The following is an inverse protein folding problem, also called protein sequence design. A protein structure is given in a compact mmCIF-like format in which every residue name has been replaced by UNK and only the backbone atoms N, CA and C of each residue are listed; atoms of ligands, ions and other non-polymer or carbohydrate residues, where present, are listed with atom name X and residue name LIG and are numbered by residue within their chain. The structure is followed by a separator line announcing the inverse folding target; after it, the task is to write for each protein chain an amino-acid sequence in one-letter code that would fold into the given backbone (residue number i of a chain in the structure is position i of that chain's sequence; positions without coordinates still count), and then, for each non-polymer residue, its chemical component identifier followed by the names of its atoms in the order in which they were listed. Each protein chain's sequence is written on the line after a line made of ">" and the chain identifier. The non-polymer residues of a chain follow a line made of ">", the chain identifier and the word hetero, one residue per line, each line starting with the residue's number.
data_IF_638697614227
#
_entry.id   IF_638697614227
#
_cell.length_a   1.000
_cell.length_b   1.000
_cell.length_c   1.000
_cell.angle_alpha   90.00
_cell.angle_beta   90.00
_cell.angle_gamma   90.00
#
_symmetry.space_group_name_H-M   'P 1'
#
loop_
_entity.id
_entity.type
_entity.pdbx_description
1 polymer ?
#
# COMPACT_ATOMS: atom_id res chain seq x y z
N UNK A 1 -45.08 27.20 -11.41
CA UNK A 1 -44.48 25.92 -12.25
C UNK A 1 -43.59 26.20 -12.67
N UNK A 2 -42.10 26.12 -11.81
CA UNK A 2 -41.10 26.48 -12.44
C UNK A 2 -39.62 25.00 -12.00
N UNK A 3 -39.55 24.55 -12.85
CA UNK A 3 -38.12 23.46 -12.22
C UNK A 3 -37.01 23.83 -12.74
N UNK A 4 -36.53 24.00 -11.76
CA UNK A 4 -34.99 24.10 -11.79
C UNK A 4 -34.61 22.75 -11.68
N UNK A 5 -33.35 22.10 -12.95
CA UNK A 5 -32.59 21.87 -13.28
C UNK A 5 -31.42 21.69 -11.99
N UNK A 6 -30.87 20.34 -11.53
CA UNK A 6 -29.83 20.85 -10.67
C UNK A 6 -28.33 20.64 -11.71
N UNK A 7 -27.58 21.92 -11.37
CA UNK A 7 -26.34 22.65 -12.24
C UNK A 7 -25.31 20.88 -11.80
N UNK A 8 -24.71 20.65 -12.60
CA UNK A 8 -23.65 19.70 -13.17
C UNK A 8 -22.60 20.90 -11.78
N UNK A 9 -22.04 19.54 -11.29
CA UNK A 9 -20.56 20.04 -10.67
C UNK A 9 -19.53 19.16 -11.07
N UNK A 10 -18.68 20.69 -12.12
CA UNK A 10 -17.78 20.42 -12.45
C UNK A 10 -16.57 19.64 -11.04
N UNK A 11 -15.50 18.67 -11.74
CA UNK A 11 -14.72 18.45 -10.67
C UNK A 11 -13.95 19.86 -10.25
N UNK A 12 -14.01 20.23 -8.92
CA UNK A 12 -12.47 21.49 -8.86
C UNK A 12 -11.10 20.55 -9.18
N UNK A 13 -10.34 21.40 -10.03
CA UNK A 13 -9.44 21.48 -10.26
C UNK A 13 -8.68 21.09 -8.89
N UNK A 14 -7.32 19.60 -9.08
CA UNK A 14 -6.32 20.10 -7.86
C UNK A 14 -5.85 21.01 -7.47
N UNK A 15 -6.08 21.22 -6.39
CA UNK A 15 -5.22 22.79 -5.80
C UNK A 15 -3.80 22.06 -5.94
N UNK A 16 -2.74 23.30 -6.57
CA UNK A 16 -1.11 22.90 -5.83
C UNK A 16 -0.76 23.27 -4.92
N UNK A 17 -0.64 22.69 -3.99
CA UNK A 17 -0.68 22.33 -2.93
C UNK A 17 0.96 23.16 -2.62
N UNK A 18 1.43 24.12 -1.66
CA UNK A 18 2.18 24.79 -1.26
C UNK A 18 2.72 24.44 0.54
N UNK A 19 3.50 23.36 0.57
CA UNK A 19 4.19 23.17 2.12
C UNK A 19 4.82 24.77 2.33
N UNK A 20 4.37 24.89 3.39
CA UNK A 20 5.23 25.88 3.93
C UNK A 20 7.01 25.07 4.42
N UNK A 21 7.87 26.01 3.54
CA UNK A 21 8.83 24.92 3.92
C UNK A 21 9.60 25.21 5.26
N UNK A 22 9.54 24.26 6.50
CA UNK A 22 10.86 24.36 7.70
C UNK A 22 12.26 25.20 7.09
N UNK A 23 12.25 26.43 7.60
CA UNK A 23 13.40 26.98 7.39
C UNK A 23 14.60 26.82 7.83
N UNK A 24 15.73 25.69 6.86
CA UNK A 24 17.10 25.44 7.63
C UNK A 24 17.59 25.99 8.31
N UNK A 25 18.32 25.65 9.23
CA UNK A 25 19.49 26.50 9.59
C UNK A 25 20.82 26.94 8.77
N UNK A 26 21.34 27.67 8.70
CA UNK A 26 22.15 28.48 7.70
C UNK A 26 23.23 27.36 7.15
N UNK A 27 23.32 27.49 5.76
CA UNK A 27 24.24 26.34 5.56
C UNK A 27 25.68 26.85 5.57
N UNK A 28 26.72 25.86 5.55
CA UNK A 28 28.17 25.88 5.61
C UNK A 28 28.23 26.02 3.85
N UNK A 29 28.99 27.20 3.68
CA UNK A 29 29.95 27.79 2.36
C UNK A 29 30.10 26.56 1.24
N UNK A 30 29.69 27.02 -0.04
CA UNK A 30 29.69 25.60 -0.83
C UNK A 30 30.93 25.40 -1.55
N UNK A 31 31.60 23.98 -1.85
CA UNK A 31 32.26 23.19 -2.54
C UNK A 31 31.76 22.59 -3.28
N UNK A 32 31.84 23.09 -4.76
CA UNK A 32 31.73 22.32 -6.00
C UNK A 32 30.61 21.82 -6.07
N UNK A 33 29.68 21.86 -7.05
CA UNK A 33 28.73 21.49 -7.79
C UNK A 33 29.29 20.19 -8.88
N UNK A 34 28.96 19.10 -7.88
CA UNK A 34 29.14 18.39 -9.07
C UNK A 34 27.54 18.36 -9.95
N UNK A 35 27.91 18.30 -10.73
CA UNK A 35 26.57 17.61 -12.15
C UNK A 35 26.06 16.22 -12.27
N UNK A 36 25.13 15.97 -11.04
CA UNK A 36 24.37 14.76 -11.47
C UNK A 36 24.13 14.72 -13.17
N UNK A 37 24.93 13.68 -13.73
CA UNK A 37 24.41 13.08 -14.72
C UNK A 37 23.11 12.80 -14.86
N UNK A 38 21.88 13.23 -15.36
CA UNK A 38 20.93 13.07 -15.44
C UNK A 38 20.97 11.58 -16.37
N UNK A 39 20.09 10.68 -15.72
CA UNK A 39 20.14 9.20 -16.99
C UNK A 39 18.55 9.52 -17.33
N UNK A 40 18.84 10.01 -19.10
CA UNK A 40 17.83 10.24 -20.07
C UNK A 40 17.14 8.80 -19.89
N UNK A 41 16.00 8.37 -19.81
CA UNK A 41 15.48 7.55 -20.25
C UNK A 41 15.43 7.70 -21.78
N UNK A 42 16.04 5.93 -21.91
CA UNK A 42 15.99 5.76 -23.64
C UNK A 42 14.54 6.21 -24.52
N UNK A 43 15.12 6.93 -25.62
CA UNK A 43 14.09 7.54 -26.64
C UNK A 43 12.77 7.07 -26.57
N UNK A 44 13.31 5.95 -27.06
CA UNK A 44 12.11 5.17 -27.05
C UNK A 44 10.96 4.64 -26.18
N UNK A 45 10.99 5.16 -25.03
CA UNK A 45 9.90 4.85 -24.31
C UNK A 45 9.10 6.08 -23.92
N UNK A 46 9.84 7.69 -24.26
CA UNK A 46 8.93 8.79 -24.39
C UNK A 46 7.90 9.04 -25.36
N UNK A 47 7.65 8.20 -26.46
CA UNK A 47 6.82 8.64 -27.45
C UNK A 47 5.64 7.43 -27.23
N UNK A 48 5.43 6.56 -26.50
CA UNK A 48 4.22 5.54 -26.09
C UNK A 48 3.53 5.91 -24.87
N UNK A 49 2.57 6.88 -25.58
CA UNK A 49 1.26 7.20 -24.06
C UNK A 49 0.28 5.98 -24.27
N UNK A 50 0.47 4.93 -24.45
CA UNK A 50 -0.24 3.81 -24.39
C UNK A 50 -0.22 2.66 -24.53
N UNK A 51 -0.80 2.13 -23.44
CA UNK A 51 -0.29 0.72 -22.72
C UNK A 51 0.55 0.04 -22.81
N UNK A 52 1.53 0.41 -21.50
CA UNK A 52 3.15 -0.15 -20.99
C UNK A 52 3.31 -1.68 -21.06
N UNK A 53 3.86 -1.96 -22.04
CA UNK A 53 3.92 -3.91 -21.86
C UNK A 53 5.97 -3.19 -20.83
N UNK A 54 5.45 -3.66 -20.02
CA UNK A 54 7.12 -3.18 -18.92
C UNK A 54 7.92 -4.40 -19.52
N UNK A 55 8.51 -4.67 -20.37
CA UNK A 55 9.23 -4.98 -20.78
C UNK A 55 10.55 -5.74 -19.67
N UNK A 56 11.07 -6.84 -19.92
CA UNK A 56 11.83 -7.67 -19.16
C UNK A 56 13.25 -6.60 -18.82
N UNK A 57 13.31 -5.44 -19.75
CA UNK A 57 14.72 -4.72 -20.34
C UNK A 57 14.26 -3.39 -19.44
N UNK A 58 12.94 -3.00 -19.51
CA UNK A 58 12.32 -2.15 -18.45
C UNK A 58 12.66 -1.90 -16.99
N UNK A 59 12.03 -3.40 -16.40
CA UNK A 59 12.33 -3.84 -14.96
C UNK A 59 13.66 -3.59 -14.89
N UNK A 60 14.66 -4.25 -15.63
CA UNK A 60 15.73 -4.78 -15.43
C UNK A 60 16.90 -3.35 -15.55
N UNK A 61 16.38 -2.26 -16.16
CA UNK A 61 16.91 -0.83 -15.96
C UNK A 61 16.78 -0.23 -14.74
N UNK A 62 15.09 -0.16 -14.11
CA UNK A 62 15.00 -0.02 -13.09
C UNK A 62 15.23 -0.31 -11.91
N UNK A 63 15.63 -1.74 -11.60
CA UNK A 63 16.61 -2.69 -10.98
C UNK A 63 18.06 -1.93 -10.79
N UNK A 64 18.23 -1.72 -11.76
CA UNK A 64 19.88 -0.59 -11.52
C UNK A 64 20.37 0.57 -11.89
N UNK A 65 18.99 1.32 -11.10
CA UNK A 65 18.83 3.09 -10.97
C UNK A 65 19.86 2.93 -10.11
N UNK A 66 19.79 3.86 -9.53
CA UNK A 66 20.76 4.83 -8.35
C UNK A 66 19.40 5.32 -7.79
N UNK A 67 19.23 4.95 -6.52
CA UNK A 67 18.20 4.94 -5.43
C UNK A 67 18.26 6.51 -4.39
N UNK A 68 17.65 6.67 -4.38
CA UNK A 68 17.30 8.12 -3.26
C UNK A 68 17.20 7.25 -1.90
N UNK A 69 17.87 7.32 -0.78
CA UNK A 69 17.70 6.82 0.41
C UNK A 69 17.08 8.05 1.56
N UNK A 70 16.05 7.84 2.54
CA UNK A 70 15.93 9.16 3.20
C UNK A 70 15.81 7.97 4.74
N UNK A 71 16.48 8.79 5.77
CA UNK A 71 16.38 8.33 7.02
C UNK A 71 15.81 9.69 7.97
N UNK A 72 14.52 9.01 8.51
CA UNK A 72 13.59 9.92 9.49
C UNK A 72 14.57 10.43 10.31
N UNK A 73 14.21 12.16 10.48
CA UNK A 73 14.59 12.33 11.86
C UNK A 73 13.87 11.97 12.76
N UNK A 74 14.70 11.51 13.74
CA UNK A 74 13.94 11.06 15.25
C UNK A 74 14.11 13.04 15.91
N UNK A 75 13.06 12.81 16.87
CA UNK A 75 13.43 14.23 18.07
C UNK A 75 14.83 14.11 17.75
N UNK A 76 14.95 15.17 17.92
CA UNK A 76 16.48 16.37 17.99
C UNK A 76 16.99 16.29 19.31
N UNK A 77 16.38 15.65 20.46
CA UNK A 77 16.29 15.68 21.68
C UNK A 77 17.28 14.48 21.96
N UNK A 78 16.85 13.28 21.31
CA UNK A 78 17.27 11.89 21.98
C UNK A 78 17.92 11.59 20.56
N UNK A 79 18.32 12.06 19.30
CA UNK A 79 18.78 11.14 18.69
C UNK A 79 18.60 9.69 18.37
N UNK A 80 17.65 9.44 18.26
CA UNK A 80 17.20 8.51 18.08
C UNK A 80 16.84 8.24 16.31
N UNK A 81 16.68 7.09 15.89
CA UNK A 81 16.35 7.00 14.24
C UNK A 81 15.03 6.23 14.46
N UNK A 82 13.80 6.89 14.02
CA UNK A 82 12.49 6.77 14.11
C UNK A 82 12.93 5.40 12.41
N UNK A 83 11.87 4.38 13.29
CA UNK A 83 11.28 3.24 12.00
C UNK A 83 10.28 3.16 11.39
N UNK A 84 10.71 3.43 10.21
CA UNK A 84 9.59 3.60 8.96
C UNK A 84 8.68 2.34 8.40
N UNK A 85 7.42 2.21 9.14
CA UNK A 85 5.95 1.05 9.54
C UNK A 85 5.68 1.29 7.90
N UNK A 86 4.82 2.40 7.51
CA UNK A 86 3.95 2.59 6.62
C UNK A 86 4.21 3.35 5.76
N UNK A 87 4.10 3.80 4.52
CA UNK A 87 4.39 4.54 3.26
C UNK A 87 2.61 4.55 2.72
N UNK A 88 2.74 5.83 1.97
CA UNK A 88 1.13 5.99 1.30
C UNK A 88 1.41 7.30 0.44
N UNK A 89 1.89 7.34 -1.29
CA UNK A 89 1.28 8.75 -1.75
C UNK A 89 1.28 9.08 -2.04
N UNK A 90 0.70 10.71 -1.94
CA UNK A 90 -0.17 11.32 -2.59
C UNK A 90 0.74 12.09 -3.58
N UNK A 91 0.39 12.11 -5.16
CA UNK A 91 1.56 12.37 -5.89
C UNK A 91 2.92 12.40 -5.68
N UNK A 92 3.59 13.52 -5.48
CA UNK A 92 5.40 13.51 -5.55
C UNK A 92 5.74 13.71 -3.88
N UNK A 93 4.21 13.41 -3.04
CA UNK A 93 4.56 13.67 -1.73
C UNK A 93 4.52 12.27 -0.74
N UNK A 94 4.96 11.65 0.09
CA UNK A 94 5.36 10.51 0.70
C UNK A 94 5.25 10.48 1.83
N UNK A 95 4.14 10.33 2.34
CA UNK A 95 3.98 10.39 3.66
C UNK A 95 4.59 8.83 4.46
N UNK A 96 5.29 8.62 5.31
CA UNK A 96 6.23 7.82 6.29
C UNK A 96 5.73 8.07 7.57
N UNK A 97 4.53 6.82 8.28
CA UNK A 97 4.17 6.32 9.55
C UNK A 97 5.11 5.71 10.50
N UNK A 98 6.01 6.21 11.41
CA UNK A 98 7.07 5.46 11.98
C UNK A 98 7.16 4.71 13.31
N UNK A 99 7.35 4.36 13.94
CA UNK A 99 7.19 3.52 15.53
C UNK A 99 7.58 4.18 16.84
N UNK A 100 7.49 5.81 16.25
CA UNK A 100 7.61 6.53 17.49
C UNK A 100 5.79 7.62 17.73
N UNK A 101 5.16 7.10 16.10
CA UNK A 101 4.09 7.47 16.11
C UNK A 101 3.51 8.91 15.36
N UNK A 102 4.89 8.74 14.53
CA UNK A 102 4.91 10.07 13.98
C UNK A 102 4.68 9.94 12.47
N UNK A 103 4.01 11.10 11.50
CA UNK A 103 4.08 11.00 10.37
C UNK A 103 4.67 11.96 9.52
N UNK A 104 5.81 11.36 9.00
CA UNK A 104 6.30 12.74 7.78
C UNK A 104 6.05 12.70 6.84
N UNK A 105 5.77 14.09 6.37
CA UNK A 105 5.83 14.27 5.04
C UNK A 105 7.04 14.25 3.59
N UNK A 106 7.27 13.60 2.74
CA UNK A 106 8.37 13.90 2.03
C UNK A 106 8.92 14.30 0.72
N UNK A 107 8.66 15.35 0.54
CA UNK A 107 8.49 15.47 -1.34
C UNK A 107 9.93 14.90 -2.09
N UNK A 108 9.47 13.90 -2.82
CA UNK A 108 10.28 13.25 -3.53
C UNK A 108 10.63 13.68 -5.11
N UNK A 109 10.97 15.11 -4.99
CA UNK A 109 11.48 15.69 -6.29
C UNK A 109 12.38 16.84 -5.75
N UNK A 110 12.62 17.05 -4.14
CA UNK A 110 13.86 17.73 -3.84
C UNK A 110 14.68 16.64 -3.79
N UNK A 111 15.69 17.31 -3.36
CA UNK A 111 16.93 16.69 -3.06
C UNK A 111 17.02 16.08 -1.53
N UNK A 112 17.61 15.25 -0.99
CA UNK A 112 17.51 14.59 -0.01
C UNK A 112 17.56 15.40 1.62
N UNK A 113 18.54 16.42 1.14
CA UNK A 113 19.14 17.23 2.33
C UNK A 113 17.38 18.62 2.43
N UNK A 114 16.74 18.24 1.83
CA UNK A 114 15.74 19.32 1.90
C UNK A 114 14.15 18.29 1.49
N UNK A 115 14.27 17.32 1.40
CA UNK A 115 12.81 16.59 1.21
C UNK A 115 12.00 16.38 2.19
N UNK A 116 12.33 16.71 3.67
CA UNK A 116 11.23 16.74 4.62
C UNK A 116 10.62 17.92 4.35
N UNK A 117 9.33 17.97 4.09
CA UNK A 117 8.22 19.04 3.78
C UNK A 117 8.03 19.39 5.18
N UNK A 118 7.65 18.02 6.19
CA UNK A 118 7.00 18.43 7.35
C UNK A 118 6.88 16.97 7.91
N UNK A 119 6.87 17.55 9.37
CA UNK A 119 7.09 16.17 10.37
C UNK A 119 6.30 16.76 11.78
N UNK A 120 5.67 15.95 12.31
CA UNK A 120 4.36 15.66 12.94
C UNK A 120 4.99 15.79 14.26
N UNK A 121 4.42 16.05 15.29
CA UNK A 121 4.48 15.41 16.77
C UNK A 121 4.12 13.90 16.74
N UNK A 122 4.44 13.32 17.67
CA UNK A 122 3.32 11.89 17.39
C UNK A 122 1.81 12.19 17.59
N UNK A 123 1.71 11.88 16.78
CA UNK A 123 0.16 11.59 16.58
C UNK A 123 -0.53 10.22 16.55
N UNK A 124 0.24 9.49 17.44
CA UNK A 124 -0.02 8.01 17.43
C UNK A 124 0.51 7.57 19.01
N UNK A 125 0.00 7.26 20.10
CA UNK A 125 0.69 6.79 21.25
C UNK A 125 1.22 5.40 20.74
N UNK A 126 2.82 5.72 20.34
CA UNK A 126 3.45 4.05 19.98
C UNK A 126 3.06 4.36 17.90
N UNK A 127 3.30 2.98 17.39
CA UNK A 127 3.89 2.98 16.35
C UNK A 127 2.27 3.13 15.13
N UNK A 128 2.50 3.48 13.90
CA UNK A 128 1.84 4.23 12.76
C UNK A 128 2.08 3.02 11.81
N UNK A 129 0.60 2.22 11.62
CA UNK A 129 0.77 0.80 11.17
C UNK A 129 0.49 1.20 10.04
N UNK A 130 -0.54 1.65 9.91
CA UNK A 130 -0.93 2.25 8.20
C UNK A 130 -1.27 3.08 7.84
N UNK A 131 -1.28 3.91 6.71
CA UNK A 131 -1.25 5.18 5.88
C UNK A 131 -2.15 5.00 4.87
N UNK A 132 -3.00 5.74 4.36
CA UNK A 132 -4.17 5.53 3.22
C UNK A 132 -4.36 7.02 2.99
N UNK A 133 -4.53 7.49 1.45
CA UNK A 133 -4.47 8.78 1.03
C UNK A 133 -5.63 8.44 0.38
N UNK A 134 -6.37 9.61 0.44
CA UNK A 134 -7.82 9.97 -0.13
C UNK A 134 -7.92 11.76 -0.21
N UNK A 135 -7.93 12.25 -2.01
CA UNK A 135 -7.33 13.20 -1.66
C UNK A 135 -6.44 14.04 -0.77
N UNK A 136 -7.04 14.95 -0.23
CA UNK A 136 -5.64 16.09 0.79
C UNK A 136 -6.06 15.46 2.14
N UNK A 137 -6.90 14.24 2.34
CA UNK A 137 -7.41 13.44 3.51
C UNK A 137 -6.71 12.07 3.68
N UNK A 138 -5.21 12.02 5.00
CA UNK A 138 -4.83 11.00 5.11
C UNK A 138 -5.84 10.09 6.47
N UNK A 139 -5.83 9.02 5.87
CA UNK A 139 -6.33 7.89 7.40
C UNK A 139 -4.94 7.59 8.06
N UNK A 140 -5.07 7.34 9.21
CA UNK A 140 -3.97 6.73 10.26
C UNK A 140 -4.57 5.92 11.00
N UNK A 141 -4.02 4.60 10.88
CA UNK A 141 -4.04 3.58 11.68
C UNK A 141 -2.78 3.23 13.00
N UNK A 142 -2.86 3.54 13.90
CA UNK A 142 -2.23 3.32 15.12
C UNK A 142 -2.37 2.18 16.43
N UNK A 143 -1.10 1.93 16.83
CA UNK A 143 -1.14 1.03 17.67
C UNK A 143 -1.90 1.24 18.59
N UNK A 144 -2.33 2.66 19.22
CA UNK A 144 -3.44 2.96 20.24
C UNK A 144 -4.78 2.57 19.93
N UNK A 145 -4.96 1.63 18.86
CA UNK A 145 -6.33 1.27 18.56
C UNK A 145 -7.34 2.08 17.85
N UNK A 146 -6.88 3.62 17.50
CA UNK A 146 -7.43 4.78 16.87
C UNK A 146 -7.55 4.66 15.64
N UNK A 147 -7.99 5.29 14.92
CA UNK A 147 -8.13 5.83 13.26
C UNK A 147 -8.27 6.89 13.38
N UNK A 148 -7.24 8.11 12.92
CA UNK A 148 -7.20 9.12 12.49
C UNK A 148 -7.18 9.96 11.14
N UNK A 149 -8.39 10.82 10.91
CA UNK A 149 -7.97 12.24 9.89
C UNK A 149 -7.17 13.04 9.86
N UNK A 150 -6.54 13.15 9.19
CA UNK A 150 -5.64 14.21 9.03
C UNK A 150 -5.95 14.97 7.71
N UNK A 151 -5.73 16.29 7.99
CA UNK A 151 -5.89 17.08 6.92
C UNK A 151 -4.80 17.59 6.34
N UNK A 152 -4.14 17.69 4.97
CA UNK A 152 -3.31 18.36 4.93
C UNK A 152 -2.69 19.88 4.31
N UNK A 153 -4.43 20.49 3.80
CA UNK A 153 -4.66 21.68 4.29
C UNK A 153 -4.77 22.48 5.66
N UNK A 154 -5.03 21.48 6.57
CA UNK A 154 -4.79 22.48 8.30
C UNK A 154 -3.79 21.69 8.99
N UNK A 155 -2.83 20.61 8.04
CA UNK A 155 -1.90 20.59 9.03
C UNK A 155 -2.02 19.72 10.36
N UNK A 156 -3.55 18.99 10.30
CA UNK A 156 -3.79 19.17 12.04
C UNK A 156 -4.53 17.66 11.72
N UNK A 157 -5.11 17.38 12.78
CA UNK A 157 -5.62 15.60 12.95
C UNK A 157 -6.99 16.60 13.29
N UNK A 158 -8.03 16.18 12.13
CA UNK A 158 -9.60 17.05 12.39
C UNK A 158 -10.34 16.09 12.76
N UNK A 159 -10.49 14.37 12.70
CA UNK A 159 -11.07 13.37 13.91
C UNK A 159 -10.06 12.24 14.54
N UNK A 160 -10.62 11.91 15.39
CA UNK A 160 -10.04 10.63 15.90
C UNK A 160 -11.21 10.35 16.21
N UNK A 161 -11.50 8.73 15.86
CA UNK A 161 -12.50 7.41 15.71
C UNK A 161 -11.79 6.48 16.55
N UNK A 162 -12.39 5.92 17.88
CA UNK A 162 -12.33 5.03 18.82
C UNK A 162 -13.31 3.97 18.65
N UNK A 163 -12.96 2.74 18.71
CA UNK A 163 -13.95 1.30 18.75
C UNK A 163 -12.96 0.19 18.63
N UNK A 164 -11.83 0.19 18.03
CA UNK A 164 -11.51 -1.02 17.86
C UNK A 164 -10.16 -1.58 19.13
N UNK A 165 -10.46 -2.57 19.57
CA UNK A 165 -9.83 -3.50 20.86
C UNK A 165 -8.37 -3.60 20.58
N UNK A 166 -8.46 -3.81 19.29
CA UNK A 166 -6.61 -3.80 18.50
C UNK A 166 -6.58 -3.03 17.80
N UNK A 167 -5.17 -3.21 17.16
CA UNK A 167 -4.48 -2.06 16.56
C UNK A 167 -5.21 -2.07 15.09
N UNK A 168 -5.46 -1.45 14.42
CA UNK A 168 -5.84 -1.02 13.20
C UNK A 168 -4.61 -1.07 11.91
N UNK A 169 -4.78 -2.15 11.35
CA UNK A 169 -3.41 -2.20 10.30
C UNK A 169 -3.81 -2.33 8.98
N UNK A 170 -5.10 -2.31 8.64
CA UNK A 170 -5.63 -2.70 7.46
C UNK A 170 -6.53 -1.37 7.27
N UNK A 171 -6.37 -0.34 6.21
CA UNK A 171 -7.13 0.78 6.02
C UNK A 171 -7.54 0.87 4.81
N UNK A 172 -8.32 1.36 4.14
CA UNK A 172 -8.99 1.41 2.81
C UNK A 172 -10.08 2.77 2.47
N UNK A 173 -10.24 3.54 1.65
CA UNK A 173 -10.73 4.53 1.23
C UNK A 173 -12.09 3.76 -0.01
N UNK A 174 -12.92 4.12 0.96
CA UNK A 174 -14.39 3.90 -0.09
C UNK A 174 -14.29 4.92 -1.30
N UNK A 175 -14.94 4.80 -2.65
CA UNK A 175 -15.04 5.92 -3.75
C UNK A 175 -15.88 6.79 -3.46
N UNK A 176 -16.49 6.67 -1.92
CA UNK A 176 -17.50 8.02 -1.59
C UNK A 176 -16.93 8.54 -0.68
N UNK A 177 -15.53 8.41 0.13
CA UNK A 177 -14.63 8.83 1.37
C UNK A 177 -14.86 8.37 2.40
N UNK A 178 -15.63 7.26 2.56
CA UNK A 178 -15.12 6.38 4.17
C UNK A 178 -14.22 6.03 4.40
N UNK A 179 -13.72 6.09 4.90
CA UNK A 179 -12.21 5.41 5.24
C UNK A 179 -13.11 3.90 6.26
N UNK A 180 -12.22 2.84 5.86
CA UNK A 180 -12.59 1.45 6.35
C UNK A 180 -11.35 1.13 6.85
N UNK A 181 -11.43 0.43 8.37
CA UNK A 181 -10.06 0.02 9.22
C UNK A 181 -10.64 -1.33 9.53
N UNK A 182 -9.12 -2.41 9.40
CA UNK A 182 -9.14 -3.71 9.94
C UNK A 182 -8.23 -3.59 10.94
N UNK A 183 -8.74 -4.67 11.85
CA UNK A 183 -7.63 -4.50 13.26
C UNK A 183 -7.31 -6.01 13.73
N UNK A 184 -5.94 -6.04 14.70
CA UNK A 184 -5.79 -7.16 15.38
C UNK A 184 -6.45 -7.27 16.35
N UNK A 185 -7.91 -6.80 16.17
CA UNK A 185 -8.91 -7.39 17.00
C UNK A 185 -9.95 -8.27 16.82
N UNK A 186 -9.98 -8.03 14.99
CA UNK A 186 -10.83 -8.99 13.94
C UNK A 186 -11.81 -8.32 13.85
N UNK A 187 -11.91 -6.98 13.89
CA UNK A 187 -13.15 -6.52 13.37
C UNK A 187 -13.17 -5.26 12.47
N UNK A 188 -14.25 -5.07 11.56
CA UNK A 188 -13.93 -4.30 10.87
C UNK A 188 -14.81 -3.06 10.46
N UNK A 189 -14.38 -1.68 11.06
CA UNK A 189 -15.71 -1.07 11.02
C UNK A 189 -15.41 0.53 9.17
N UNK A 190 -16.33 1.02 9.38
CA UNK A 190 -16.52 1.93 7.85
C UNK A 190 -16.72 3.08 8.83
N UNK A 191 -15.67 4.14 8.96
CA UNK A 191 -15.84 5.71 9.39
C UNK A 191 -16.31 6.24 8.17
N UNK A 192 -17.51 7.58 8.35
CA UNK A 192 -18.00 8.79 8.10
C UNK A 192 -17.38 9.70 8.56
N UNK A 193 -16.40 10.55 7.83
CA UNK A 193 -15.71 11.76 8.40
C UNK A 193 -17.12 12.99 8.92
N UNK A 194 -18.34 12.82 8.53
CA UNK A 194 -19.77 13.24 9.27
C UNK A 194 -20.09 12.82 10.36
N UNK A 195 -20.17 11.91 10.99
CA UNK A 195 -20.10 11.36 12.06
C UNK A 195 -19.09 11.03 12.78
N UNK A 196 -19.14 11.14 14.28
CA UNK A 196 -18.22 10.77 15.22
C UNK A 196 -18.17 9.28 15.52
N UNK A 197 -19.19 8.96 15.37
CA UNK A 197 -19.43 7.06 15.54
C UNK A 197 -19.06 6.35 14.08
N UNK A 198 -18.57 5.32 14.28
CA UNK A 198 -18.92 4.03 12.98
C UNK A 198 -20.03 4.31 12.27
N UNK A 199 -20.17 4.31 11.00
CA UNK A 199 -21.08 4.36 10.17
C UNK A 199 -21.77 2.49 10.10
N UNK A 200 -20.68 1.70 9.79
CA UNK A 200 -20.84 0.12 9.88
C UNK A 200 -19.87 -0.77 10.80
N UNK A 201 -20.53 -1.92 11.66
CA UNK A 201 -19.13 -2.81 12.41
C UNK A 201 -19.40 -3.82 11.46
N UNK A 202 -18.66 -4.66 11.41
CA UNK A 202 -18.72 -5.59 11.09
C UNK A 202 -17.56 -6.20 12.26
N UNK A 203 -18.56 -6.87 13.20
CA UNK A 203 -17.71 -8.02 14.47
C UNK A 203 -16.95 -9.31 13.75
N UNK A 204 -15.81 -9.71 14.14
CA UNK A 204 -15.14 -10.88 14.47
C UNK A 204 -14.81 -11.03 12.61
N UNK A 205 -15.14 -10.38 11.40
CA UNK A 205 -14.97 -10.60 10.24
C UNK A 205 -14.34 -11.94 9.77
N UNK A 206 -12.97 -12.34 10.86
CA UNK A 206 -12.65 -13.78 9.93
C UNK A 206 -12.89 -14.96 11.67
N UNK A 207 -13.60 -14.55 12.42
CA UNK A 207 -13.39 -15.83 13.37
C UNK A 207 -13.99 -17.00 12.83
N UNK A 208 -13.16 -18.14 13.32
CA UNK A 208 -13.71 -19.35 13.66
C UNK A 208 -13.74 -19.83 14.75
N UNK A 209 -15.31 -20.26 14.65
CA UNK A 209 -15.23 -20.67 16.43
C UNK A 209 -15.33 -19.84 17.47
N UNK A 210 -14.11 -20.06 17.84
CA UNK A 210 -13.48 -19.25 19.22
C UNK A 210 -12.68 -18.16 19.44
N UNK A 211 -12.09 -18.89 18.14
CA UNK A 211 -10.62 -18.18 17.43
C UNK A 211 -10.57 -16.68 17.03
N UNK A 212 -10.19 -15.56 17.56
CA UNK A 212 -10.14 -14.12 16.52
C UNK A 212 -9.19 -14.46 15.89
N UNK A 213 -9.11 -13.85 14.30
CA UNK A 213 -7.98 -13.61 13.01
C UNK A 213 -8.03 -11.96 12.87
N UNK A 214 -7.20 -11.88 13.50
CA UNK A 214 -6.19 -10.51 12.64
C UNK A 214 -7.09 -10.16 11.19
N UNK A 215 -7.60 -8.97 11.17
CA UNK A 215 -7.58 -8.37 9.78
C UNK A 215 -6.80 -8.01 9.41
N UNK A 216 -6.03 -8.23 7.84
CA UNK A 216 -4.44 -7.84 7.95
C UNK A 216 -4.60 -7.23 6.94
N UNK A 217 -5.42 -6.98 6.01
CA UNK A 217 -5.87 -5.94 4.57
C UNK A 217 -7.49 -6.10 4.55
N UNK A 218 -7.69 -4.66 3.50
CA UNK A 218 -8.89 -4.25 3.41
C UNK A 218 -8.69 -4.10 1.34
N UNK A 219 -9.81 -4.46 0.79
CA UNK A 219 -9.72 -3.64 -0.64
C UNK A 219 -10.99 -3.34 -1.14
N UNK A 220 -11.73 -2.43 -1.42
CA UNK A 220 -12.45 -2.09 -2.08
C UNK A 220 -12.55 -2.54 -3.32
N UNK A 221 -13.49 -3.48 -4.33
CA UNK A 221 -13.99 -4.20 -5.28
C UNK A 221 -14.53 -3.24 -6.07
N UNK A 222 -14.16 -3.41 -8.07
CA UNK A 222 -14.95 -2.62 -8.34
C UNK A 222 -16.60 -2.86 -8.05
N UNK A 223 -16.84 -1.36 -8.10
CA UNK A 223 -18.31 -0.66 -7.98
C UNK A 223 -18.37 -0.40 -6.86
N UNK A 224 -17.58 -0.51 -6.10
CA UNK A 224 -17.30 0.41 -4.94
C UNK A 224 -18.19 0.17 -3.58
N UNK A 225 -19.33 -0.75 -3.96
CA UNK A 225 -20.18 -1.52 -2.83
C UNK A 225 -19.94 -2.61 -2.03
N UNK A 226 -18.77 -3.31 -2.44
CA UNK A 226 -18.12 -4.33 -2.10
C UNK A 226 -16.61 -4.43 -1.24
N UNK A 227 -16.41 -5.14 -0.35
CA UNK A 227 -14.93 -5.06 0.57
C UNK A 227 -14.61 -6.43 0.69
N UNK A 228 -13.39 -6.66 0.06
CA UNK A 228 -12.64 -7.88 0.17
C UNK A 228 -11.86 -7.90 1.51
N UNK A 229 -12.07 -8.88 2.38
CA UNK A 229 -11.17 -8.61 3.94
C UNK A 229 -10.40 -9.92 3.72
N UNK A 230 -9.17 -10.15 4.50
CA UNK A 230 -8.26 -10.98 4.29
C UNK A 230 -7.55 -10.98 5.53
N UNK A 231 -7.24 -12.09 6.33
CA UNK A 231 -6.91 -12.66 7.83
C UNK A 231 -5.34 -13.09 7.67
N UNK A 232 -4.90 -13.00 9.07
CA UNK A 232 -3.72 -13.53 9.68
C UNK A 232 -3.92 -15.01 9.46
N UNK A 233 -4.84 -16.07 9.60
CA UNK A 233 -5.07 -16.98 10.05
C UNK A 233 -5.25 -18.05 8.83
N UNK A 234 -5.29 -17.43 7.72
CA UNK A 234 -5.67 -18.39 6.46
C UNK A 234 -5.70 -17.30 5.32
N UNK A 235 -5.29 -17.82 3.94
CA UNK A 235 -5.66 -17.46 3.06
C UNK A 235 -6.86 -17.45 2.15
N UNK A 236 -7.89 -17.10 2.91
CA UNK A 236 -9.22 -17.01 2.68
C UNK A 236 -9.72 -15.04 2.44
N UNK A 237 -9.77 -14.86 1.31
CA UNK A 237 -10.86 -13.88 1.58
C UNK A 237 -12.31 -13.93 1.26
N UNK A 238 -12.55 -12.70 2.74
CA UNK A 238 -14.39 -12.96 2.53
C UNK A 238 -14.69 -11.45 1.74
N UNK A 239 -15.74 -11.57 0.98
CA UNK A 239 -16.63 -10.71 0.26
C UNK A 239 -17.39 -10.01 0.69
N UNK A 240 -17.61 -8.96 1.21
CA UNK A 240 -18.90 -8.00 2.01
C UNK A 240 -19.60 -7.14 1.41
N UNK A 241 -20.79 -7.00 1.14
CA UNK A 241 -21.69 -6.13 0.60
C UNK A 241 -22.05 -5.18 1.61
N UNK A 242 -21.69 -4.13 1.70
CA UNK A 242 -22.08 -3.17 2.65
C UNK A 242 -23.33 -2.81 3.33
N UNK A 243 -24.13 -2.44 1.91
CA UNK A 243 -25.60 -2.44 2.13
C UNK A 243 -26.38 -3.47 3.40
N UNK A 244 -25.09 -4.99 3.38
CA UNK A 244 -26.08 -6.03 4.04
C UNK A 244 -24.86 -6.96 4.88
N UNK A 245 -23.96 -6.06 5.74
CA UNK A 245 -22.73 -7.02 5.86
C UNK A 245 -22.98 -7.74 7.25
N UNK A 246 -24.25 -7.79 7.61
CA UNK A 246 -24.05 -8.82 8.83
C UNK A 246 -23.22 -10.86 7.95
N UNK A 247 -23.01 -10.98 7.58
CA UNK A 247 -22.27 -11.80 6.60
C UNK A 247 -22.01 -11.42 5.73
N UNK A 248 -20.37 -12.59 4.84
CA UNK A 248 -19.76 -12.47 3.97
C UNK A 248 -21.00 -12.71 2.65
N UNK A 249 -20.96 -12.18 1.89
CA UNK A 249 -21.82 -12.77 0.35
C UNK A 249 -21.14 -13.83 -0.02
N UNK A 250 -19.47 -13.90 -0.32
CA UNK A 250 -18.66 -14.45 -0.95
C UNK A 250 -17.36 -14.96 0.28
N UNK A 251 -16.86 -16.45 -0.33
CA UNK A 251 -15.71 -16.65 0.52
C UNK A 251 -14.54 -17.59 -0.80
N UNK A 252 -13.45 -17.19 -0.99
CA UNK A 252 -12.66 -17.85 -1.37
C UNK A 252 -12.20 -19.26 -0.65
N UNK A 253 -11.83 -20.62 -1.44
CA UNK A 253 -11.06 -21.77 -0.51
C UNK A 253 -10.02 -21.20 -0.15
N UNK A 254 -9.32 -21.93 0.89
CA UNK A 254 -7.76 -21.35 1.58
C UNK A 254 -6.74 -21.50 0.22
N UNK A 255 -6.42 -20.60 -0.42
CA UNK A 255 -5.54 -20.32 -1.10
C UNK A 255 -3.75 -20.93 -0.86
N UNK A 256 -3.69 -20.75 0.36
CA UNK A 256 -2.04 -21.73 0.81
C UNK A 256 -2.13 -22.95 0.33
N UNK A 257 -3.49 -23.56 0.35
CA UNK A 257 -3.80 -25.06 0.19
C UNK A 257 -3.56 -25.85 -1.07
N UNK A 258 -3.33 -24.69 -2.22
CA UNK A 258 -3.20 -24.80 -3.54
C UNK A 258 -1.37 -25.47 -3.82
N UNK A 259 -0.03 -24.81 -3.06
CA UNK A 259 0.78 -25.19 -2.88
C UNK A 259 0.94 -26.72 -2.21
N UNK A 260 1.57 -27.17 -3.56
CA UNK A 260 1.73 -28.73 -2.57
C UNK A 260 3.00 -28.52 -1.32
N UNK A 261 3.54 -27.67 -1.38
CA UNK A 261 4.39 -27.71 -0.71
C UNK A 261 4.31 -27.02 0.97
N UNK A 262 2.83 -26.61 0.90
CA UNK A 262 2.24 -26.39 2.01
C UNK A 262 1.12 -27.22 2.37
N UNK A 263 2.53 -27.26 4.38
CA UNK A 263 1.56 -28.46 5.29
C UNK A 263 0.61 -27.91 6.23
N UNK A 264 0.51 -26.47 6.20
CA UNK A 264 -0.39 -25.20 6.91
C UNK A 264 -0.81 -24.41 6.19
N UNK A 265 -1.71 -24.11 6.73
CA UNK A 265 -3.04 -22.43 6.33
C UNK A 265 -1.44 -21.70 6.69
N UNK A 266 -1.91 -20.72 5.96
CA UNK A 266 -0.71 -19.54 5.84
C UNK A 266 -2.07 -18.22 5.46
N UNK A 267 -1.61 -16.91 6.47
CA UNK A 267 -2.06 -15.85 6.24
C UNK A 267 -2.10 -15.17 5.18
N UNK A 268 -2.94 -13.94 5.01
CA UNK A 268 -3.12 -13.33 3.99
C UNK A 268 -2.19 -12.10 4.54
N UNK A 269 -1.05 -10.92 4.18
CA UNK A 269 -0.55 -9.87 4.38
C UNK A 269 -1.17 -8.81 4.25
N UNK A 270 -1.29 -8.58 2.32
CA UNK A 270 -1.80 -7.36 1.67
C UNK A 270 -2.67 -8.07 0.37
N UNK A 271 -3.25 -6.69 0.15
CA UNK A 271 -4.09 -7.22 -0.87
C UNK A 271 -3.99 -6.03 -1.83
N UNK A 272 -4.11 -6.28 -3.27
CA UNK A 272 -3.63 -5.47 -4.10
C UNK A 272 -5.17 -5.48 -5.08
N UNK A 273 -5.96 -4.41 -5.98
CA UNK A 273 -7.08 -4.75 -7.03
C UNK A 273 -6.43 -3.89 -8.17
N UNK A 274 -6.80 -4.73 -9.09
CA UNK A 274 -6.39 -4.40 -10.58
C UNK A 274 -8.20 -4.06 -10.92
N UNK A 275 -8.57 -2.79 -11.39
CA UNK A 275 -9.86 -2.57 -11.45
C UNK A 275 -10.40 -3.55 -12.67
N UNK A 276 -9.22 -2.28 -13.79
CA UNK A 276 -9.36 -2.77 -14.90
C UNK A 276 -9.54 -3.98 -16.01
N UNK A 277 -8.49 -5.81 -14.64
CA UNK A 277 -8.31 -6.58 -15.08
C UNK A 277 -9.62 -7.60 -14.58
N UNK A 278 -10.13 -7.12 -13.18
CA UNK A 278 -10.85 -7.76 -12.18
C UNK A 278 -10.33 -8.96 -11.53
N UNK A 279 -8.65 -8.48 -11.27
CA UNK A 279 -7.72 -9.14 -10.62
C UNK A 279 -8.03 -8.67 -9.02
N UNK A 280 -7.71 -9.69 -8.36
CA UNK A 280 -7.17 -9.49 -7.12
C UNK A 280 -6.20 -10.06 -6.36
N UNK A 281 -4.64 -9.57 -6.26
CA UNK A 281 -3.76 -9.78 -6.07
C UNK A 281 -3.60 -10.02 -4.50
N UNK A 282 -3.06 -11.11 -3.69
CA UNK A 282 -2.83 -11.62 -2.53
C UNK A 282 -1.75 -11.77 -2.23
N UNK A 283 -1.05 -11.22 -1.28
CA UNK A 283 0.47 -11.46 -0.86
C UNK A 283 0.28 -12.30 0.59
N UNK A 284 0.85 -13.65 0.74
CA UNK A 284 0.71 -14.66 1.40
C UNK A 284 1.82 -14.89 2.06
N UNK A 285 1.48 -15.37 3.23
CA UNK A 285 3.08 -15.65 4.26
C UNK A 285 3.81 -16.78 3.61
N UNK A 286 3.48 -17.62 2.93
CA UNK A 286 3.97 -18.75 2.40
C UNK A 286 4.97 -18.61 0.82
N UNK A 287 5.08 -16.87 0.85
CA UNK A 287 6.04 -16.51 -0.12
C UNK A 287 5.16 -15.98 -1.52
N UNK A 288 4.02 -16.97 -1.29
CA UNK A 288 3.03 -16.66 -2.99
C UNK A 288 2.54 -15.21 -2.98
N UNK A 289 1.55 -15.04 -4.24
CA UNK A 289 1.48 -14.16 -4.37
C UNK A 289 -0.32 -14.74 -4.99
N UNK A 290 -1.36 -15.01 -4.32
CA UNK A 290 -2.17 -15.45 -4.81
C UNK A 290 -3.17 -14.49 -5.73
N UNK A 291 -3.76 -15.28 -7.19
CA UNK A 291 -4.56 -14.25 -7.53
C UNK A 291 -5.88 -14.97 -7.94
N UNK A 292 -7.15 -14.10 -7.68
CA UNK A 292 -8.41 -14.21 -7.62
C UNK A 292 -9.22 -13.21 -8.19
N UNK A 293 -10.21 -13.84 -9.13
CA UNK A 293 -11.20 -12.80 -10.11
C UNK A 293 -12.04 -11.94 -8.95
N UNK A 294 -11.67 -10.56 -9.15
CA UNK A 294 -12.82 -9.51 -8.52
C UNK A 294 -14.22 -9.74 -8.68
N UNK A 295 -15.10 -10.14 -9.87
CA UNK A 295 -16.20 -10.46 -10.33
C UNK A 295 -16.74 -11.20 -9.71
N UNK A 296 -16.03 -12.61 -9.25
CA UNK A 296 -16.37 -13.77 -8.97
C UNK A 296 -14.81 -14.53 -7.62
N UNK A 297 -14.54 -13.92 -6.82
CA UNK A 297 -13.81 -14.47 -6.14
C UNK A 297 -14.21 -16.03 -5.78
N UNK A 298 -14.84 -16.93 -5.84
CA UNK A 298 -15.38 -18.24 -5.87
C UNK A 298 -14.73 -19.19 -7.13
N UNK A 299 -14.95 -18.49 -8.24
CA UNK A 299 -13.90 -19.13 -9.04
C UNK A 299 -12.29 -18.96 -9.08
N UNK A 300 -11.75 -20.27 -9.46
CA UNK A 300 -10.21 -19.93 -9.35
C UNK A 300 -9.89 -19.13 -10.52
N UNK A 301 -8.45 -17.94 -10.60
CA UNK A 301 -8.66 -17.62 -11.59
C UNK A 301 -8.69 -17.80 -12.67
N UNK A 302 -8.78 -17.16 -13.78
CA UNK A 302 -9.69 -17.18 -14.98
C UNK A 302 -8.86 -18.10 -16.15
N UNK A 303 -9.50 -19.34 -16.45
CA UNK A 303 -8.89 -20.21 -16.89
C UNK A 303 -7.79 -19.57 -18.14
N UNK A 304 -6.66 -19.81 -18.06
CA UNK A 304 -5.56 -19.45 -18.93
C UNK A 304 -4.87 -18.95 -17.99
N UNK A 305 -4.76 -18.16 -17.14
CA UNK A 305 -4.18 -17.09 -16.15
C UNK A 305 -3.32 -17.49 -14.98
N UNK A 306 -1.89 -17.24 -14.38
CA UNK A 306 -1.64 -17.13 -13.10
C UNK A 306 -2.64 -17.33 -12.19
N UNK A 307 -2.44 -18.75 -11.57
CA UNK A 307 -3.62 -18.51 -10.00
C UNK A 307 -2.53 -18.15 -8.66
N UNK A 308 -1.28 -18.31 -9.20
CA UNK A 308 -0.65 -17.80 -8.00
C UNK A 308 1.12 -17.13 -8.68
N UNK A 309 1.63 -15.92 -8.52
CA UNK A 309 3.00 -15.38 -8.75
C UNK A 309 4.18 -15.75 -7.33
N UNK A 310 5.33 -16.18 -8.05
CA UNK A 310 6.80 -16.36 -6.71
C UNK A 310 7.87 -16.48 -7.34
N UNK A 311 8.63 -15.84 -5.91
CA UNK A 311 9.75 -15.88 -6.29
C UNK A 311 10.69 -16.60 -5.24
N UNK A 312 11.59 -17.59 -5.64
CA UNK A 312 12.41 -18.62 -4.84
C UNK A 312 12.98 -17.86 -4.10
N UNK A 313 13.34 -16.64 -3.38
CA UNK A 313 14.21 -16.23 -2.58
C UNK A 313 12.94 -15.70 -1.72
N UNK A 314 11.34 -15.51 -1.86
CA UNK A 314 10.07 -15.68 -0.92
C UNK A 314 10.17 -16.46 0.18
N UNK A 315 10.51 -17.83 0.65
CA UNK A 315 10.41 -18.04 1.36
C UNK A 315 9.39 -18.43 2.39
N UNK A 316 9.62 -17.28 3.04
CA UNK A 316 8.49 -16.93 3.90
C UNK A 316 8.17 -15.48 4.21
N UNK A 317 7.04 -14.49 3.95
CA UNK A 317 6.64 -13.77 4.10
C UNK A 317 6.29 -13.62 5.35
N UNK A 318 6.55 -12.26 6.60
CA UNK A 318 5.91 -11.75 7.72
C UNK A 318 4.57 -11.01 7.43
N UNK A 319 3.78 -11.23 8.12
CA UNK A 319 2.42 -10.34 7.99
C UNK A 319 2.38 -8.63 8.15
N UNK A 320 3.66 -8.41 7.95
CA UNK A 320 3.87 -6.97 7.12
C UNK A 320 4.59 -6.93 5.87
N UNK A 321 4.75 -7.84 5.05
CA UNK A 321 5.01 -7.62 3.94
C UNK A 321 3.62 -7.13 3.04
N UNK A 322 4.07 -6.15 2.36
CA UNK A 322 2.60 -5.14 1.79
C UNK A 322 3.06 -5.59 0.03
N UNK A 323 1.95 -5.43 -0.41
CA UNK A 323 1.82 -5.25 -1.81
C UNK A 323 1.45 -4.00 -2.08
N UNK A 324 1.84 -3.12 -3.24
CA UNK A 324 1.80 -2.12 -4.01
C UNK A 324 1.40 -2.49 -5.61
N UNK A 325 0.34 -2.02 -6.20
CA UNK A 325 0.06 -1.95 -7.55
C UNK A 325 -0.23 -0.46 -8.37
N UNK A 326 1.04 -0.34 -8.98
CA UNK A 326 0.65 0.49 -9.81
C UNK A 326 0.15 0.79 -11.84
N UNK A 327 -0.84 1.12 -11.87
CA UNK A 327 -1.78 1.49 -13.10
C UNK A 327 -2.25 -0.44 -13.76
N UNK A 328 -2.64 -0.74 -12.41
CA UNK A 328 -2.80 -1.93 -13.13
C UNK A 328 -1.78 -2.94 -13.44
N UNK A 329 -0.57 -2.88 -13.53
CA UNK A 329 0.66 -3.18 -14.37
C UNK A 329 1.80 -3.40 -14.04
N UNK A 330 1.83 -3.05 -12.84
CA UNK A 330 3.55 -3.04 -12.03
C UNK A 330 3.07 -3.56 -11.03
N UNK A 331 2.85 -4.68 -10.47
CA UNK A 331 3.03 -5.33 -8.78
C UNK A 331 3.86 -5.35 -8.49
N UNK A 332 4.55 -4.78 -7.06
CA UNK A 332 5.38 -4.84 -5.95
C UNK A 332 4.73 -5.76 -4.77
N UNK A 333 5.97 -6.27 -4.16
CA UNK A 333 5.97 -6.54 -3.24
C UNK A 333 7.33 -6.84 -2.37
N UNK A 334 7.01 -6.09 -1.02
CA UNK A 334 8.38 -6.17 -0.28
C UNK A 334 8.62 -7.64 0.39
N UNK A 335 9.92 -7.89 0.55
CA UNK A 335 10.44 -9.31 1.35
C UNK A 335 11.16 -8.91 2.33
N UNK A 336 10.52 -10.31 3.37
CA UNK A 336 11.84 -10.17 5.10
C UNK A 336 12.92 -10.05 4.46
N UNK A 337 13.73 -10.57 3.57
CA UNK A 337 15.41 -10.41 3.32
C UNK A 337 15.83 -8.96 2.62
N UNK A 338 15.01 -7.99 2.75
CA UNK A 338 15.32 -6.83 2.34
C UNK A 338 15.16 -6.54 0.63
N UNK A 339 14.22 -7.56 0.08
CA UNK A 339 14.37 -7.12 -1.79
C UNK A 339 12.89 -6.60 -2.29
N UNK A 340 12.60 -6.02 -2.42
CA UNK A 340 11.58 -5.97 -3.36
C UNK A 340 11.74 -6.43 -4.60
N UNK A 341 10.03 -7.11 -4.93
CA UNK A 341 9.85 -8.17 -6.05
C UNK A 341 8.76 -7.56 -6.81
N UNK A 342 9.59 -7.19 -8.44
CA UNK A 342 8.35 -7.03 -8.90
C UNK A 342 8.01 -7.79 -10.51
N UNK A 343 7.03 -7.82 -10.62
CA UNK A 343 5.85 -8.37 -11.43
C UNK A 343 5.11 -7.59 -12.39
N UNK A 344 5.78 -7.60 -13.60
CA UNK A 344 4.60 -7.14 -14.94
C UNK A 344 3.47 -8.20 -14.72
N UNK A 345 2.15 -7.42 -14.63
CA UNK A 345 0.96 -7.76 -14.41
C UNK A 345 -0.04 -7.42 -15.23
N UNK A 346 0.45 -6.43 -16.43
CA UNK A 346 -0.47 -5.91 -17.60
C UNK A 346 -0.78 -6.88 -18.65
N UNK A 347 -0.01 -7.49 -18.51
CA UNK A 347 -0.85 -9.04 -19.65
C UNK A 347 -1.15 -10.28 -19.15
N UNK A 348 -1.88 -11.01 -19.25
CA UNK A 348 -2.26 -12.42 -19.07
C UNK A 348 -1.12 -12.70 -19.45
N UNK A 349 -0.43 -13.18 -17.72
CA UNK A 349 0.57 -14.29 -17.46
C UNK A 349 0.49 -15.14 -18.10
N UNK A 350 0.97 -15.65 -19.08
CA UNK A 350 0.79 -17.19 -19.56
C UNK A 350 2.31 -17.65 -19.74
N UNK A 351 3.33 -17.46 -20.31
CA UNK A 351 4.42 -18.57 -20.76
C UNK A 351 4.88 -19.72 -19.97
N UNK A 352 5.19 -19.42 -18.65
CA UNK A 352 5.82 -20.25 -18.01
C UNK A 352 4.71 -20.72 -16.31
N UNK A 353 3.53 -20.74 -16.49
CA UNK A 353 2.92 -22.05 -15.38
C UNK A 353 2.89 -23.01 -15.86
N UNK A 354 3.82 -23.21 -14.51
CA UNK A 354 3.52 -24.82 -13.85
C UNK A 354 2.34 -25.80 -13.61
N UNK A 355 2.51 -26.81 -13.58
CA UNK A 355 1.51 -28.02 -13.64
C UNK A 355 0.56 -27.58 -12.71
N UNK A 356 0.69 -26.45 -11.47
CA UNK A 356 -0.44 -26.01 -10.39
C UNK A 356 -0.72 -24.74 -10.52
N UNK A 357 -0.50 -24.09 -11.76
CA UNK A 357 -1.07 -22.48 -12.00
C UNK A 357 -0.38 -21.62 -11.73
N UNK A 358 0.72 -21.81 -11.09
CA UNK A 358 2.08 -21.12 -10.43
C UNK A 358 2.96 -20.47 -11.60
N UNK A 359 3.22 -19.15 -11.93
CA UNK A 359 4.23 -18.30 -12.24
C UNK A 359 5.58 -18.14 -11.54
N UNK A 360 6.62 -18.42 -11.82
CA UNK A 360 7.96 -18.28 -11.10
C UNK A 360 8.58 -17.20 -12.11
N UNK A 361 9.05 -16.01 -11.11
CA UNK A 361 9.94 -15.21 -11.92
C UNK A 361 9.14 -13.76 -11.65
N UNK A 362 9.54 -13.15 -10.67
CA UNK A 362 9.87 -11.55 -10.62
C UNK A 362 11.01 -10.89 -10.91
N UNK A 363 11.10 -9.91 -10.85
CA UNK A 363 12.34 -9.11 -11.22
C UNK A 363 13.09 -8.19 -9.37
N UNK A 364 13.76 -8.94 -8.94
CA UNK A 364 14.35 -9.25 -7.62
C UNK A 364 15.13 -7.39 -7.53
N UNK A 365 14.58 -6.66 -7.12
CA UNK A 365 15.28 -5.54 -6.51
C UNK A 365 16.29 -5.84 -5.77
N UNK A 366 17.84 -5.83 -5.61
CA UNK A 366 18.40 -6.63 -4.82
C UNK A 366 19.80 -5.55 -4.36
N UNK A 367 20.43 -5.52 -3.20
CA UNK A 367 21.36 -4.96 -2.64
C UNK A 367 21.39 -3.78 -1.89
N UNK A 368 20.01 -3.31 -0.85
CA UNK A 368 19.95 -1.87 -1.06
C UNK A 368 19.47 -1.92 0.51
N UNK A 369 18.45 -2.69 0.95
CA UNK A 369 17.82 -3.10 2.29
C UNK A 369 18.52 -4.33 2.49
N UNK A 370 19.27 -4.11 3.94
CA UNK A 370 19.29 -5.37 5.10
C UNK A 370 18.96 -6.08 6.14
N UNK A 371 17.36 -5.47 6.03
CA UNK A 371 16.50 -5.87 7.12
C UNK A 371 15.27 -6.08 6.41
N UNK A 372 13.93 -6.19 6.88
CA UNK A 372 12.80 -6.88 6.57
C UNK A 372 11.93 -5.08 6.25
N UNK A 373 11.69 -5.48 4.66
CA UNK A 373 10.48 -4.07 4.48
C UNK A 373 9.07 -4.48 4.79
N UNK A 374 8.84 -3.30 5.42
CA UNK A 374 7.70 -3.16 6.39
C UNK A 374 6.25 -2.94 5.51
N UNK A 375 6.59 -1.91 4.16
CA UNK A 375 5.73 -1.34 3.66
C UNK A 375 6.16 -1.07 1.81
N UNK A 376 5.82 -0.82 1.11
CA UNK A 376 6.09 -0.41 -0.40
C UNK A 376 5.20 0.43 -1.45
N UNK A 377 4.91 1.50 -1.56
CA UNK A 377 4.30 2.33 -2.10
C UNK A 377 4.75 3.11 -3.80
N UNK A 378 3.84 2.87 -4.54
CA UNK A 378 3.66 3.54 -5.98
C UNK A 378 3.51 4.87 -6.19
N UNK A 379 4.22 5.82 -6.66
CA UNK A 379 3.63 7.18 -7.37
C UNK A 379 3.89 6.79 -8.47
N UNK A 380 3.27 8.14 -9.74
CA UNK A 380 4.06 8.10 -11.01
C UNK A 380 5.05 10.05 -10.89
N UNK A 381 6.27 9.41 -10.93
CA UNK A 381 7.60 10.23 -11.01
C UNK A 381 6.95 11.24 -12.62
N UNK A 382 7.95 12.30 -12.69
CA UNK A 382 8.34 13.03 -13.30
C UNK A 382 9.25 12.56 -14.74
N UNK A 383 9.59 10.84 -14.30
CA UNK A 383 10.43 10.07 -15.31
C UNK A 383 9.40 8.85 -15.79
N UNK A 384 8.59 8.63 -14.92
CA UNK A 384 7.83 7.22 -14.78
C UNK A 384 7.30 6.82 -13.60
N UNK A 385 7.29 5.60 -13.72
CA UNK A 385 6.60 4.47 -11.61
C UNK A 385 8.15 5.39 -10.99
N UNK A 386 8.10 5.56 -10.34
CA UNK A 386 8.55 5.55 -8.80
C UNK A 386 7.69 4.81 -7.39
N UNK A 387 8.87 4.31 -7.21
CA UNK A 387 8.26 3.10 -5.75
C UNK A 387 8.97 3.86 -4.41
N UNK A 388 8.12 3.62 -3.33
CA UNK A 388 8.94 3.72 -2.24
C UNK A 388 8.94 2.54 -1.30
N UNK A 389 10.30 2.18 -0.58
CA UNK A 389 10.07 1.35 0.32
C UNK A 389 10.48 1.51 1.62
N UNK A 390 9.94 1.32 2.82
CA UNK A 390 10.28 1.08 4.17
C UNK A 390 10.43 0.10 4.57
N UNK A 391 11.66 -0.16 5.17
CA UNK A 391 12.56 -0.99 6.02
C UNK A 391 12.90 -1.14 7.35
N UNK A 392 13.02 -2.02 7.79
CA UNK A 392 13.65 -2.11 9.62
C UNK A 392 15.06 -1.75 9.37
N UNK A 393 15.85 -1.34 8.61
CA UNK A 393 17.00 -1.31 8.46
C UNK A 393 17.45 0.52 8.70
N UNK A 394 15.63 1.04 9.52
CA UNK A 394 15.59 2.55 9.62
C UNK A 394 15.37 3.63 7.88
N UNK A 395 15.61 2.78 7.12
CA UNK A 395 15.42 3.72 5.93
C UNK A 395 14.54 3.82 5.18
N UNK A 396 14.22 4.77 4.42
CA UNK A 396 12.95 4.79 3.32
C UNK A 396 13.77 5.26 1.70
N UNK A 397 13.35 4.51 1.12
CA UNK A 397 14.14 4.06 -0.10
C UNK A 397 13.68 4.62 -1.57
N UNK A 398 13.95 5.23 -2.32
CA UNK A 398 13.02 5.54 -3.55
C UNK A 398 13.71 5.01 -4.60
N UNK A 399 13.33 4.37 -5.75
CA UNK A 399 13.29 3.69 -7.05
C UNK A 399 12.45 4.22 -7.69
N UNK A 400 13.66 4.86 -9.04
CA UNK A 400 13.16 5.57 -10.54
C UNK A 400 13.72 5.09 -11.78
#
# INVERSE_FOLDING_TARGET
>A
MDRRVPGNVTPRRASRFFWPRVSPASPPSPTRRQEARRATMPLALQKRRSKYRASSAYLSAFASGEDAYYVLPSDQATQSIANPLSLAFLQQYLAVGDDEGRVSILDTLEPHSSALAYSSDPLVHGSVFALEWYNDLLAIGGSDCTVRLWDAEKQAVTITWEGHAGSPRALAWSPEGCVTSGARDGDVYVWDARTPSAALHIPRAHAKKKSVAAVTALAYLPGGQTLASSSSANAVLHVWDLRMAKRPVAKTDDASRRASWNTRSHGISSLAVAASRHAIYAACTDGCVYVFDAGDVTRPAVPGEASALYEVMQYQNSLYARLALYDDSLLALGCHLGHVVLWDVSTRIRPDVDCHGFVRGGTVLTRLHNAEINDVSWTCGPHGPCLASACDDLTTRLWT
#
